data_IF_840025642738
#
_entry.id   IF_840025642738
#
_cell.length_a   1.000
_cell.length_b   1.000
_cell.length_c   1.000
_cell.angle_alpha   90.00
_cell.angle_beta   90.00
_cell.angle_gamma   90.00
#
_symmetry.space_group_name_H-M   'P 1'
#
loop_
_entity.id
_entity.type
_entity.pdbx_description
1 polymer ?
#
# COMPACT_ATOMS: atom_id res chain seq x y z
N UNK A 1 12.51 -0.72 -24.70
CA UNK A 1 12.12 -0.41 -23.31
C UNK A 1 10.79 0.77 -23.47
N UNK A 2 10.38 0.84 -24.41
CA UNK A 2 9.06 2.07 -24.72
C UNK A 2 8.03 1.09 -25.01
N UNK A 3 7.29 -0.11 -25.14
CA UNK A 3 6.50 -0.34 -25.49
C UNK A 3 5.34 -0.79 -24.69
N UNK A 4 5.75 -1.14 -23.52
CA UNK A 4 5.06 -1.90 -22.30
C UNK A 4 3.54 -0.85 -22.34
N UNK A 5 3.25 0.36 -22.18
CA UNK A 5 1.81 1.17 -21.99
C UNK A 5 1.21 1.65 -23.80
N UNK A 6 0.80 0.65 -24.22
CA UNK A 6 0.51 1.54 -25.44
C UNK A 6 -0.71 2.53 -25.15
N UNK A 7 -1.28 3.18 -24.22
CA UNK A 7 -2.30 3.99 -24.66
C UNK A 7 -1.74 5.41 -23.72
N UNK A 8 -1.88 6.15 -24.53
CA UNK A 8 -1.51 7.72 -24.94
C UNK A 8 -1.45 8.07 -23.88
N UNK A 9 -3.11 8.28 -23.54
CA UNK A 9 -3.55 8.96 -22.32
C UNK A 9 -2.91 8.48 -21.10
N UNK A 10 -2.82 7.27 -20.76
CA UNK A 10 -2.20 6.85 -19.54
C UNK A 10 -0.57 6.94 -19.24
N UNK A 11 0.32 7.23 -20.13
CA UNK A 11 1.35 8.16 -20.84
C UNK A 11 1.67 9.18 -20.33
N UNK A 12 0.54 10.03 -20.70
CA UNK A 12 0.68 11.70 -20.63
C UNK A 12 0.31 12.08 -18.99
N UNK A 13 -0.32 11.00 -18.59
CA UNK A 13 -0.39 11.04 -16.91
C UNK A 13 0.31 10.80 -15.98
N UNK A 14 1.25 9.93 -16.51
CA UNK A 14 2.63 9.66 -15.77
C UNK A 14 3.96 10.65 -16.42
N UNK A 15 3.64 10.65 -16.95
CA UNK A 15 5.04 12.29 -17.30
C UNK A 15 4.02 13.49 -16.64
N UNK A 16 2.65 13.71 -16.16
CA UNK A 16 2.54 14.52 -15.57
C UNK A 16 2.89 14.20 -14.01
N UNK A 17 2.65 13.26 -13.65
CA UNK A 17 3.26 13.00 -12.56
C UNK A 17 4.73 13.04 -12.14
N UNK A 18 5.28 12.23 -12.93
CA UNK A 18 6.60 12.63 -13.20
C UNK A 18 7.56 14.17 -13.00
N UNK A 19 6.71 15.19 -13.50
CA UNK A 19 6.85 16.48 -13.91
C UNK A 19 6.66 16.91 -12.59
N UNK A 20 5.52 16.57 -12.16
CA UNK A 20 5.15 17.20 -10.43
C UNK A 20 5.75 16.74 -9.52
N UNK A 21 6.51 15.71 -9.84
CA UNK A 21 7.15 15.18 -8.18
C UNK A 21 8.60 15.62 -8.96
N UNK A 22 9.58 15.59 -10.20
CA UNK A 22 10.49 16.71 -10.58
C UNK A 22 10.79 18.27 -9.83
N UNK A 23 9.79 19.06 -9.73
CA UNK A 23 9.20 19.95 -9.59
C UNK A 23 9.52 20.76 -7.94
N UNK A 24 8.79 19.06 -7.14
CA UNK A 24 8.12 19.36 -5.99
C UNK A 24 6.65 20.03 -5.77
N UNK A 25 5.90 19.54 -6.86
CA UNK A 25 4.64 20.43 -6.68
C UNK A 25 3.96 19.44 -5.78
N UNK A 26 3.93 18.09 -5.64
CA UNK A 26 3.15 16.97 -5.03
C UNK A 26 4.33 16.60 -3.45
N UNK A 27 4.26 17.63 -2.54
CA UNK A 27 5.40 16.94 -1.16
C UNK A 27 4.46 16.24 0.13
N UNK A 28 5.23 15.71 0.65
CA UNK A 28 4.30 14.70 2.00
C UNK A 28 4.29 13.27 1.32
N UNK A 29 4.54 12.35 2.67
CA UNK A 29 4.63 10.96 1.73
C UNK A 29 3.03 10.88 1.92
N UNK A 30 1.48 11.20 2.16
CA UNK A 30 0.20 10.79 2.34
C UNK A 30 0.07 11.22 1.00
N UNK A 31 0.13 12.52 0.27
CA UNK A 31 -0.49 12.98 -0.83
C UNK A 31 0.47 12.55 -1.89
N UNK A 32 1.83 12.43 -1.89
CA UNK A 32 2.70 11.39 -2.48
C UNK A 32 2.20 9.79 -2.89
N UNK A 33 1.87 9.46 -2.15
CA UNK A 33 1.43 8.11 -2.05
C UNK A 33 0.30 7.60 -2.92
N UNK A 34 -1.19 9.08 -2.19
CA UNK A 34 -2.30 8.41 -3.26
C UNK A 34 -2.03 8.80 -4.35
N UNK A 35 -1.46 9.93 -5.23
CA UNK A 35 -1.47 10.33 -6.64
C UNK A 35 -0.51 8.62 -7.28
N UNK A 36 0.31 8.33 -6.12
CA UNK A 36 0.67 7.42 -7.18
C UNK A 36 -0.05 6.03 -7.59
N UNK A 37 -0.87 5.84 -5.89
CA UNK A 37 -1.92 4.51 -6.41
C UNK A 37 -2.75 4.72 -7.37
N UNK A 38 -3.48 5.95 -7.52
CA UNK A 38 -4.42 6.54 -8.18
C UNK A 38 -4.17 6.31 -9.35
N UNK A 39 -2.34 6.60 -9.92
CA UNK A 39 -2.02 6.57 -11.48
C UNK A 39 -1.78 5.05 -11.87
N UNK A 40 -1.22 4.07 -10.51
CA UNK A 40 -1.52 2.96 -10.74
C UNK A 40 -2.64 1.95 -11.24
N UNK A 41 -3.57 2.70 -10.39
CA UNK A 41 -5.47 1.77 -10.80
C UNK A 41 -5.39 2.24 -12.26
N UNK A 42 -5.51 3.73 -12.64
CA UNK A 42 -5.43 3.67 -13.89
C UNK A 42 -4.82 3.12 -14.81
N UNK A 43 -3.39 2.46 -14.48
CA UNK A 43 -2.91 1.93 -15.94
C UNK A 43 -2.68 0.39 -15.55
N UNK A 44 -3.54 -0.18 -14.00
CA UNK A 44 -4.14 -1.52 -13.99
C UNK A 44 -5.60 -1.30 -15.22
N UNK A 45 -5.69 -0.71 -15.14
CA UNK A 45 -7.37 -0.08 -15.65
C UNK A 45 -7.59 -0.08 -17.45
N UNK A 46 -6.51 0.95 -17.76
CA UNK A 46 -5.83 0.64 -19.05
C UNK A 46 -5.45 -0.32 -19.80
N UNK A 47 -4.47 -1.07 -19.10
CA UNK A 47 -3.42 -2.00 -19.54
C UNK A 47 -4.16 -2.94 -19.96
N UNK A 48 -3.41 -3.85 -21.47
CA UNK A 48 -3.90 -5.05 -22.27
C UNK A 48 -2.42 -5.41 -21.95
N UNK A 49 -2.79 -7.04 -20.95
CA UNK A 49 -1.88 -7.89 -20.93
C UNK A 49 -2.71 -9.29 -20.74
N UNK A 50 -1.53 -9.90 -21.20
CA UNK A 50 -2.01 -11.28 -21.72
C UNK A 50 -1.30 -12.32 -20.54
N UNK A 51 -0.68 -12.04 -19.78
CA UNK A 51 0.18 -12.72 -18.82
C UNK A 51 0.36 -11.89 -17.35
N UNK A 52 -0.13 -12.44 -16.34
CA UNK A 52 -0.18 -11.39 -15.27
C UNK A 52 1.67 -11.07 -15.20
N UNK A 53 2.66 -10.91 -15.45
CA UNK A 53 3.93 -10.88 -15.18
C UNK A 53 4.10 -10.09 -15.90
N UNK A 54 3.03 -9.69 -17.35
CA UNK A 54 3.40 -8.24 -18.32
C UNK A 54 2.17 -7.37 -17.35
N UNK A 55 1.26 -7.81 -16.73
CA UNK A 55 1.16 -6.78 -15.70
C UNK A 55 1.66 -5.87 -14.99
N UNK A 56 2.44 -7.04 -14.12
CA UNK A 56 3.60 -6.71 -13.16
C UNK A 56 4.77 -5.83 -13.58
N UNK A 57 5.02 -6.27 -14.51
CA UNK A 57 6.24 -5.30 -15.51
C UNK A 57 6.10 -3.93 -16.21
N UNK A 58 4.45 -3.77 -16.02
CA UNK A 58 4.15 -2.51 -16.70
C UNK A 58 4.00 -1.77 -15.48
N UNK A 59 3.51 -2.33 -14.16
CA UNK A 59 3.77 -1.19 -12.97
C UNK A 59 4.72 -1.12 -12.50
N UNK A 60 6.01 -2.15 -12.68
CA UNK A 60 7.32 -2.00 -12.07
C UNK A 60 8.35 -0.69 -12.90
N UNK A 61 7.69 -1.02 -14.70
CA UNK A 61 8.35 0.18 -15.45
C UNK A 61 7.75 1.50 -14.86
N UNK A 62 7.00 1.85 -14.61
CA UNK A 62 6.17 3.22 -14.64
C UNK A 62 6.33 3.59 -13.03
N UNK A 63 6.60 2.88 -11.92
CA UNK A 63 7.44 2.67 -10.45
C UNK A 63 8.77 3.23 -10.61
N UNK A 64 9.62 2.32 -11.28
CA UNK A 64 10.85 2.76 -11.55
C UNK A 64 11.13 4.10 -11.90
N UNK A 65 10.50 4.48 -13.19
CA UNK A 65 10.22 6.44 -13.59
C UNK A 65 9.96 7.10 -12.04
N UNK A 66 8.76 6.79 -11.59
CA UNK A 66 8.24 7.62 -10.58
C UNK A 66 9.42 8.05 -9.36
N UNK A 67 9.84 6.72 -9.13
CA UNK A 67 11.26 6.81 -7.96
C UNK A 67 12.22 7.39 -8.90
N UNK A 68 12.51 7.29 -9.92
CA UNK A 68 13.81 8.26 -10.47
C UNK A 68 13.19 9.63 -10.66
N UNK A 69 12.37 10.10 -10.50
CA UNK A 69 12.05 11.37 -10.65
C UNK A 69 12.06 12.51 -9.03
N UNK A 70 11.72 11.22 -8.47
CA UNK A 70 12.04 12.04 -6.85
C UNK A 70 12.98 11.10 -6.02
N UNK A 71 14.27 10.42 -6.18
CA UNK A 71 14.58 9.49 -5.20
C UNK A 71 14.34 9.45 -3.58
N UNK A 72 14.53 11.02 -2.86
CA UNK A 72 13.95 10.84 -1.32
C UNK A 72 12.35 10.88 -1.13
N UNK A 73 11.55 10.58 -2.26
CA UNK A 73 10.03 10.66 -1.49
C UNK A 73 10.14 8.69 -1.56
N UNK A 74 10.25 7.71 -0.53
CA UNK A 74 10.06 6.82 -0.24
C UNK A 74 8.74 5.98 -0.46
N UNK A 75 7.66 6.97 -0.34
CA UNK A 75 5.69 6.33 0.24
C UNK A 75 6.05 6.09 -2.05
N UNK A 76 6.73 6.53 -2.43
CA UNK A 76 6.52 6.19 -3.99
C UNK A 76 6.75 4.68 -4.34
N UNK A 77 8.05 4.12 -4.08
CA UNK A 77 8.53 3.00 -3.62
C UNK A 77 8.12 1.87 -3.44
N UNK A 78 7.45 2.20 -1.75
CA UNK A 78 6.63 1.45 -0.92
C UNK A 78 5.42 1.34 -1.79
N UNK A 79 4.65 2.34 -2.36
CA UNK A 79 3.21 1.99 -2.49
C UNK A 79 3.48 0.96 -4.31
N UNK A 80 4.57 1.13 -5.14
CA UNK A 80 4.31 0.46 -5.88
C UNK A 80 4.73 -0.96 -5.49
N UNK A 81 5.60 -1.29 -4.68
CA UNK A 81 5.91 -2.85 -4.39
C UNK A 81 4.19 -3.12 -3.48
N UNK A 82 3.84 -2.48 -2.76
CA UNK A 82 2.62 -2.64 -1.80
C UNK A 82 1.27 -3.30 -3.23
N UNK A 83 1.73 -2.41 -4.81
CA UNK A 83 0.32 -2.56 -5.30
C UNK A 83 0.18 -3.88 -6.21
N UNK A 84 1.96 -3.95 -6.27
CA UNK A 84 2.63 -4.98 -7.29
C UNK A 84 1.89 -6.66 -6.04
N UNK A 85 2.09 -6.45 -4.73
CA UNK A 85 1.87 -7.62 -4.37
C UNK A 85 0.45 -7.74 -4.42
N UNK A 86 -0.28 -6.59 -4.00
CA UNK A 86 -1.84 -6.55 -3.88
C UNK A 86 -2.18 -7.54 -5.30
N UNK A 87 -1.96 -6.65 -6.51
CA UNK A 87 -2.44 -7.44 -7.71
C UNK A 87 -1.77 -8.71 -8.13
N UNK A 88 -0.65 -9.38 -7.11
CA UNK A 88 -0.67 -11.04 -7.76
C UNK A 88 -0.94 -11.63 -6.39
N UNK A 89 -1.35 -11.51 -5.17
CA UNK A 89 -2.68 -11.89 -4.84
C UNK A 89 -4.14 -12.36 -4.70
N UNK A 90 -4.54 -11.14 -5.71
CA UNK A 90 -6.08 -10.74 -6.04
C UNK A 90 -5.90 -12.03 -7.87
N UNK A 91 -5.01 -11.76 -8.27
CA UNK A 91 -4.77 -12.56 -9.73
C UNK A 91 -4.92 -14.18 -8.66
N UNK A 92 -3.70 -14.66 -8.15
CA UNK A 92 -3.33 -15.34 -7.28
C UNK A 92 -5.07 -15.80 -7.20
N UNK A 93 -6.00 -14.88 -6.18
CA UNK A 93 -7.04 -15.93 -5.85
C UNK A 93 -8.30 -16.07 -6.59
N UNK A 94 -8.26 -15.18 -7.88
CA UNK A 94 -9.33 -15.04 -8.64
C UNK A 94 -8.76 -16.48 -9.79
N UNK A 95 -7.86 -16.64 -9.98
CA UNK A 95 -7.05 -18.19 -11.18
C UNK A 95 -7.89 -19.36 -10.57
N UNK A 96 -7.95 -19.09 -9.05
CA UNK A 96 -7.48 -20.24 -8.32
C UNK A 96 -5.97 -20.45 -8.08
N UNK A 97 -5.52 -20.71 -6.96
CA UNK A 97 -3.94 -21.37 -7.10
C UNK A 97 -3.76 -22.49 -7.66
N UNK A 98 -3.12 -21.99 -9.26
CA UNK A 98 -2.60 -23.33 -9.82
C UNK A 98 -1.51 -24.00 -9.18
N UNK A 99 -1.53 -24.25 -8.11
CA UNK A 99 -1.06 -25.43 -7.29
C UNK A 99 -1.96 -26.53 -6.89
N UNK A 100 -2.33 -27.27 -7.92
CA UNK A 100 -2.73 -28.70 -8.01
C UNK A 100 -2.43 -29.58 -6.35
N UNK A 101 -1.24 -29.35 -5.89
CA UNK A 101 -0.97 -30.02 -4.43
C UNK A 101 -1.29 -29.00 -3.34
N UNK A 102 -2.09 -28.44 -3.63
CA UNK A 102 -2.99 -27.98 -2.17
C UNK A 102 -4.23 -27.70 -2.01
N UNK A 103 -5.06 -28.63 -2.15
CA UNK A 103 -6.68 -28.79 -1.74
C UNK A 103 -6.50 -29.35 -0.48
N UNK A 104 -6.84 -28.05 0.60
CA UNK A 104 -7.36 -28.99 1.92
C UNK A 104 -8.48 -30.09 1.52
N UNK A 105 -8.46 -31.39 1.36
CA UNK A 105 -9.21 -32.08 1.45
C UNK A 105 -10.57 -31.79 2.39
N UNK A 106 -11.41 -32.08 2.06
CA UNK A 106 -12.63 -31.61 2.50
C UNK A 106 -13.23 -32.05 3.99
N UNK A 107 -13.44 -31.81 4.83
CA UNK A 107 -13.85 -31.94 6.06
C UNK A 107 -14.89 -33.22 5.86
N UNK A 108 -14.06 -34.14 6.56
CA UNK A 108 -14.75 -35.41 6.64
C UNK A 108 -14.49 -35.32 8.65
N UNK A 109 -15.46 -34.81 9.35
CA UNK A 109 -15.49 -35.41 10.31
C UNK A 109 -15.04 -37.17 10.86
N UNK A 110 -14.53 -37.51 11.58
CA UNK A 110 -14.42 -38.39 11.86
C UNK A 110 -13.02 -38.20 13.25
N UNK A 111 -13.78 -38.11 14.27
CA UNK A 111 -13.14 -38.67 16.03
C UNK A 111 -12.12 -39.55 15.77
N UNK A 112 -10.89 -39.57 15.95
CA UNK A 112 -9.62 -39.99 16.10
C UNK A 112 -8.74 -39.06 16.92
N UNK A 113 -8.36 -39.68 17.85
CA UNK A 113 -7.41 -39.17 19.10
C UNK A 113 -5.90 -39.95 18.15
N UNK A 114 -5.13 -38.96 17.69
CA UNK A 114 -4.02 -39.26 17.48
C UNK A 114 -2.66 -37.87 16.97
N UNK A 115 -1.85 -37.15 18.21
CA UNK A 115 -1.46 -36.11 18.09
C UNK A 115 -0.22 -36.87 16.58
N UNK A 116 0.21 -35.30 16.16
CA UNK A 116 1.31 -35.22 15.59
C UNK A 116 2.05 -33.54 15.83
N UNK A 117 3.29 -33.79 16.24
CA UNK A 117 4.64 -33.26 16.50
C UNK A 117 4.77 -32.00 15.69
N UNK A 118 4.60 -31.07 16.56
CA UNK A 118 4.70 -29.86 15.70
C UNK A 118 6.47 -29.43 15.13
N UNK A 119 6.65 -29.90 14.48
CA UNK A 119 8.27 -30.43 14.04
C UNK A 119 8.15 -30.19 12.34
N UNK A 120 7.27 -30.01 11.94
CA UNK A 120 6.95 -29.96 10.62
C UNK A 120 7.24 -28.66 9.84
N UNK A 121 6.82 -27.23 10.75
CA UNK A 121 7.14 -26.22 10.17
C UNK A 121 8.01 -24.90 10.63
N UNK A 122 9.05 -25.42 11.03
CA UNK A 122 9.77 -24.82 11.48
C UNK A 122 10.89 -24.39 10.81
N UNK A 123 11.07 -22.75 10.50
CA UNK A 123 11.96 -22.13 9.44
C UNK A 123 13.77 -22.88 9.95
N UNK A 124 13.53 -23.21 10.50
CA UNK A 124 15.02 -24.17 10.94
C UNK A 124 15.47 -24.92 10.31
N UNK A 125 14.01 -26.06 9.82
CA UNK A 125 14.15 -27.05 8.59
C UNK A 125 14.40 -26.48 6.94
N UNK A 126 13.56 -25.43 7.19
CA UNK A 126 13.31 -24.48 5.90
C UNK A 126 14.82 -24.01 4.82
N UNK A 127 16.04 -23.86 6.35
CA UNK A 127 17.03 -23.30 6.14
C UNK A 127 17.77 -24.22 5.62
N UNK A 128 18.23 -25.23 6.33
CA UNK A 128 19.21 -26.37 6.75
C UNK A 128 19.05 -27.41 5.45
N UNK A 129 17.82 -27.92 5.04
CA UNK A 129 17.04 -29.14 3.87
C UNK A 129 17.21 -28.34 2.71
N UNK A 130 17.22 -26.51 2.40
CA UNK A 130 17.39 -25.86 1.46
C UNK A 130 16.40 -26.99 0.27
N UNK A 131 14.85 -26.35 0.39
CA UNK A 131 14.24 -27.12 -1.33
C UNK A 131 14.97 -27.88 -2.41
N UNK A 132 15.42 -29.28 -2.44
CA UNK A 132 15.82 -29.41 -3.56
C UNK A 132 14.81 -28.77 -4.67
N UNK A 133 15.56 -28.31 -5.87
CA UNK A 133 14.41 -27.63 -6.89
C UNK A 133 13.85 -29.18 -7.14
N UNK A 134 12.86 -29.76 -7.66
CA UNK A 134 12.17 -30.85 -7.90
C UNK A 134 12.42 -30.51 -9.48
N UNK A 135 13.69 -31.12 -10.08
CA UNK A 135 13.80 -31.72 -11.29
C UNK A 135 12.75 -32.11 -12.10
N UNK A 136 12.59 -31.16 -12.98
CA UNK A 136 11.45 -31.48 -14.21
C UNK A 136 9.82 -31.31 -13.83
N UNK A 137 9.21 -29.90 -14.24
CA UNK A 137 7.79 -29.82 -14.15
C UNK A 137 8.38 -30.60 -15.42
N UNK A 138 6.95 -31.66 -16.03
CA UNK A 138 6.10 -32.22 -17.02
C UNK A 138 5.56 -30.82 -17.24
N UNK A 139 6.18 -30.30 -18.81
CA UNK A 139 4.94 -29.56 -19.65
C UNK A 139 3.98 -29.99 -20.18
N UNK A 140 3.18 -30.09 -19.39
CA UNK A 140 1.68 -29.65 -20.06
C UNK A 140 1.86 -28.57 -20.92
N UNK A 141 2.22 -28.75 -21.70
CA UNK A 141 1.29 -27.53 -22.71
C UNK A 141 -0.13 -27.78 -22.68
N UNK A 142 -0.41 -26.89 -22.13
CA UNK A 142 -1.79 -26.22 -21.88
C UNK A 142 -1.78 -25.39 -23.22
N UNK A 143 -2.12 -25.96 -24.55
CA UNK A 143 -2.88 -25.40 -25.71
C UNK A 143 -4.03 -24.30 -25.01
N UNK A 144 -3.65 -23.45 -24.03
CA UNK A 144 -4.97 -22.42 -24.01
C UNK A 144 -4.32 -21.58 -25.44
N UNK A 145 -5.95 -21.58 -26.25
CA UNK A 145 -5.83 -20.73 -27.38
C UNK A 145 -5.45 -19.10 -26.86
N UNK A 146 -4.75 -18.24 -27.36
CA UNK A 146 -4.37 -17.18 -27.54
C UNK A 146 -5.90 -16.47 -26.61
N UNK A 147 -6.81 -16.85 -27.30
CA UNK A 147 -8.28 -16.25 -26.40
C UNK A 147 -8.38 -16.15 -25.19
N UNK A 148 -8.53 -17.83 -24.85
CA UNK A 148 -8.79 -18.12 -23.47
C UNK A 148 -7.62 -17.59 -22.39
N UNK A 149 -6.90 -17.22 -22.54
CA UNK A 149 -6.42 -16.67 -21.87
C UNK A 149 -6.26 -15.07 -21.65
N UNK A 150 -6.78 -14.60 -23.17
CA UNK A 150 -7.14 -13.07 -22.92
C UNK A 150 -8.33 -13.06 -22.04
N UNK A 151 -9.47 -13.78 -22.38
CA UNK A 151 -10.84 -13.71 -21.36
C UNK A 151 -10.67 -14.43 -20.03
N UNK A 152 -10.15 -14.46 -19.46
CA UNK A 152 -10.00 -15.14 -18.40
C UNK A 152 -8.88 -13.39 -17.31
N UNK A 153 -7.82 -13.00 -18.50
CA UNK A 153 -7.00 -11.61 -17.93
C UNK A 153 -8.23 -10.71 -18.34
N UNK A 154 -9.01 -10.23 -18.96
CA UNK A 154 -9.95 -9.52 -19.06
C UNK A 154 -11.43 -9.69 -17.67
N UNK A 155 -11.53 -11.11 -17.48
CA UNK A 155 -12.46 -11.19 -16.14
C UNK A 155 -11.99 -11.00 -15.06
N UNK A 156 -10.64 -11.18 -14.66
CA UNK A 156 -10.40 -10.83 -13.41
C UNK A 156 -9.88 -9.50 -13.19
N UNK A 157 -9.86 -8.68 -14.34
CA UNK A 157 -9.17 -7.32 -14.01
C UNK A 157 -10.35 -6.56 -12.91
N UNK A 158 -11.47 -6.46 -13.11
CA UNK A 158 -12.21 -5.80 -12.42
C UNK A 158 -11.90 -6.05 -10.78
N UNK A 159 -12.08 -7.16 -10.26
CA UNK A 159 -11.21 -7.99 -9.26
C UNK A 159 -9.83 -6.51 -9.15
N UNK A 160 -8.82 -6.58 -9.80
CA UNK A 160 -7.53 -6.10 -9.62
C UNK A 160 -8.16 -4.33 -9.21
N UNK A 161 -8.63 -4.49 -9.81
CA UNK A 161 -8.98 -2.46 -10.10
C UNK A 161 -9.49 -2.37 -8.46
N UNK A 162 -10.34 -3.30 -8.02
CA UNK A 162 -10.92 -2.91 -6.70
C UNK A 162 -10.40 -3.22 -5.63
N UNK A 163 -9.33 -4.28 -5.83
CA UNK A 163 -7.67 -4.39 -4.77
C UNK A 163 -7.10 -3.07 -4.95
N UNK A 164 -6.52 -2.74 -6.09
CA UNK A 164 -6.00 -1.43 -5.79
C UNK A 164 -6.61 -0.27 -5.54
N UNK A 165 -8.04 -0.05 -5.44
CA UNK A 165 -8.91 0.62 -5.12
C UNK A 165 -8.95 1.26 -3.73
N UNK A 166 -8.82 -0.77 -3.28
CA UNK A 166 -9.28 -0.90 -1.40
C UNK A 166 -7.49 -0.15 -0.67
N UNK A 167 -6.43 -0.46 -1.41
CA UNK A 167 -5.16 0.46 -1.14
C UNK A 167 -5.46 2.24 -0.64
N UNK A 168 -6.40 2.53 -1.82
CA UNK A 168 -6.77 4.12 -1.86
C UNK A 168 -7.35 4.57 -0.75
N UNK A 169 -8.77 3.65 -0.82
CA UNK A 169 -10.04 3.72 0.79
C UNK A 169 -8.94 3.92 2.12
N UNK A 170 -8.25 2.87 1.89
CA UNK A 170 -7.21 2.61 3.43
C UNK A 170 -6.66 3.84 3.27
N UNK A 171 -5.73 4.16 2.47
CA UNK A 171 -4.96 5.76 2.76
C UNK A 171 -6.10 7.08 3.10
N UNK A 172 -6.85 6.75 2.66
CA UNK A 172 -8.21 7.86 2.90
C UNK A 172 -8.52 7.89 4.48
N UNK A 173 -8.69 6.31 4.95
CA UNK A 173 -8.88 6.25 6.42
C UNK A 173 -7.90 6.16 7.59
N UNK A 174 -6.65 5.99 6.64
CA UNK A 174 -5.46 6.02 8.04
C UNK A 174 -5.38 6.97 8.90
N UNK A 175 -5.78 8.40 9.08
CA UNK A 175 -5.62 9.48 9.80
C UNK A 175 -6.15 9.21 10.90
N UNK A 176 -7.72 8.84 10.74
CA UNK A 176 -9.22 8.29 11.77
C UNK A 176 -9.09 7.57 12.68
N UNK A 177 -8.08 6.06 11.26
CA UNK A 177 -7.64 4.74 12.14
C UNK A 177 -6.70 4.92 13.31
N UNK A 178 -5.51 5.91 12.94
CA UNK A 178 -4.77 5.93 14.47
C UNK A 178 -4.98 7.05 15.41
N UNK A 179 -6.43 7.81 15.04
CA UNK A 179 -6.89 8.91 15.70
C UNK A 179 -7.53 8.42 17.13
N UNK A 180 -8.27 6.92 16.58
CA UNK A 180 -9.48 6.20 17.97
C UNK A 180 -9.14 5.99 18.75
N UNK A 181 -7.27 5.56 18.72
CA UNK A 181 -6.97 5.30 19.95
C UNK A 181 -6.11 6.55 20.86
N UNK A 182 -5.98 7.31 20.56
CA UNK A 182 -5.64 8.60 20.91
C UNK A 182 -5.99 8.78 22.52
N UNK A 183 -7.33 7.99 22.72
CA UNK A 183 -8.34 8.39 24.36
C UNK A 183 -7.62 7.42 24.92
N UNK A 184 -6.76 6.30 25.14
CA UNK A 184 -5.82 5.08 25.48
C UNK A 184 -4.34 6.09 25.60
N UNK A 185 -4.08 6.78 25.19
CA UNK A 185 -2.43 7.27 25.02
C UNK A 185 -2.30 8.51 25.98
N UNK A 186 -3.32 9.25 26.12
CA UNK A 186 -3.29 10.80 26.17
C UNK A 186 -4.07 10.59 27.23
N UNK A 187 -3.82 11.14 28.73
CA UNK A 187 -4.43 11.43 29.98
C UNK A 187 -4.75 12.81 30.46
N UNK A 188 -5.85 12.96 30.98
CA UNK A 188 -6.17 14.51 31.69
C UNK A 188 -4.56 15.47 32.03
N UNK A 189 -4.46 16.45 32.10
CA UNK A 189 -3.77 17.45 32.91
C UNK A 189 -1.76 16.86 32.12
N UNK A 190 -1.93 15.86 31.18
CA UNK A 190 -0.68 15.66 30.67
C UNK A 190 0.00 16.43 30.06
N UNK A 191 1.30 17.12 30.15
CA UNK A 191 1.77 17.72 29.03
C UNK A 191 2.83 16.58 27.93
N UNK A 192 2.16 16.43 26.75
CA UNK A 192 3.00 16.93 25.45
C UNK A 192 3.83 17.48 24.61
N UNK A 193 4.43 16.73 24.10
CA UNK A 193 5.63 17.42 23.45
C UNK A 193 5.75 17.00 21.99
N UNK A 194 5.86 17.89 20.89
CA UNK A 194 5.81 17.37 19.63
C UNK A 194 7.08 18.54 18.85
N UNK A 195 7.19 18.08 17.76
CA UNK A 195 8.17 19.06 17.08
C UNK A 195 7.46 18.84 15.63
N UNK A 196 7.08 19.95 14.85
CA UNK A 196 6.87 20.35 13.76
C UNK A 196 5.62 19.95 13.41
N UNK A 197 5.19 19.83 12.41
CA UNK A 197 3.82 19.28 11.65
C UNK A 197 3.36 18.25 10.94
N UNK A 198 2.69 17.32 11.51
CA UNK A 198 2.18 16.54 11.08
C UNK A 198 0.38 16.11 11.35
N UNK A 199 0.08 15.88 9.99
CA UNK A 199 -1.67 15.48 9.72
C UNK A 199 -1.79 14.61 11.06
N UNK A 200 -1.15 13.65 11.06
CA UNK A 200 -1.35 12.14 11.97
C UNK A 200 -1.24 12.23 13.37
N UNK A 201 -0.55 13.53 13.59
CA UNK A 201 -0.41 14.08 15.43
C UNK A 201 -1.63 15.53 15.62
N UNK A 202 -1.45 15.59 14.16
CA UNK A 202 -3.10 17.02 14.64
C UNK A 202 -4.53 15.72 15.33
N UNK A 203 -4.58 15.16 14.20
CA UNK A 203 -5.71 14.07 14.20
C UNK A 203 -5.63 13.65 15.69
N UNK A 204 -4.59 13.10 15.91
CA UNK A 204 -4.53 11.99 17.46
C UNK A 204 -4.84 12.95 18.85
N UNK A 205 -3.98 14.56 18.56
CA UNK A 205 -3.89 14.99 19.50
C UNK A 205 -5.85 15.87 19.72
N UNK A 206 -6.45 16.10 18.72
CA UNK A 206 -7.50 16.11 18.74
C UNK A 206 -8.85 15.43 19.37
N UNK A 207 -8.51 14.17 18.21
CA UNK A 207 -9.45 13.27 19.08
C UNK A 207 -9.41 12.52 20.83
N UNK A 208 -8.27 13.00 21.06
CA UNK A 208 -8.00 13.01 22.07
C UNK A 208 -8.55 14.12 23.40
N UNK A 209 -8.49 15.87 22.57
CA UNK A 209 -9.07 16.69 23.40
C UNK A 209 -10.36 17.05 23.23
N UNK A 210 -11.20 16.33 22.84
CA UNK A 210 -12.74 16.18 22.73
C UNK A 210 -13.21 15.70 24.08
N UNK A 211 -12.42 15.01 24.69
CA UNK A 211 -12.72 13.78 25.86
C UNK A 211 -11.96 14.63 27.46
N UNK A 212 -10.60 14.77 26.93
CA UNK A 212 -9.70 15.10 28.23
C UNK A 212 -8.98 16.41 28.06
N UNK A 213 -8.56 17.45 28.70
CA UNK A 213 -7.97 18.33 29.00
C UNK A 213 -6.48 18.16 28.91
N UNK A 214 -6.10 18.74 28.59
CA UNK A 214 -4.15 18.49 28.28
C UNK A 214 -3.46 19.77 27.77
N UNK A 215 -1.64 19.53 27.69
CA UNK A 215 -1.54 21.02 27.48
C UNK A 215 -0.42 20.46 26.19
N UNK A 216 -0.37 20.45 25.13
CA UNK A 216 0.45 20.48 23.83
C UNK A 216 2.02 21.44 23.77
N UNK A 217 3.08 21.40 24.07
CA UNK A 217 4.19 22.20 23.70
C UNK A 217 4.48 21.80 21.91
N UNK A 218 4.03 22.77 21.15
CA UNK A 218 4.73 22.43 19.80
C UNK A 218 6.41 22.91 19.29
N UNK A 219 7.08 22.14 19.30
CA UNK A 219 8.77 22.26 18.81
C UNK A 219 8.73 23.16 17.31
N UNK A 220 9.08 24.54 16.99
CA UNK A 220 8.92 24.52 15.33
C UNK A 220 10.81 23.89 14.57
N UNK A 221 10.57 23.63 13.47
CA UNK A 221 11.51 22.95 13.10
C UNK A 221 12.52 23.73 12.25
N UNK A 222 12.98 24.68 12.72
CA UNK A 222 13.75 25.50 11.83
C UNK A 222 14.74 25.15 11.72
N UNK A 223 15.97 25.07 10.23
CA UNK A 223 15.91 26.15 9.73
C UNK A 223 14.37 26.30 8.81
N UNK A 224 14.02 24.88 8.62
CA UNK A 224 12.44 24.02 7.66
C UNK A 224 11.13 24.66 7.96
N UNK A 225 11.06 26.28 8.05
CA UNK A 225 9.35 27.21 7.85
C UNK A 225 8.96 26.17 7.05
N UNK A 226 7.91 25.70 7.61
CA UNK A 226 6.58 25.47 6.78
C UNK A 226 5.56 26.19 6.95
N UNK A 227 5.75 27.25 6.49
CA UNK A 227 4.95 28.68 6.79
C UNK A 227 3.42 28.61 6.88
N UNK A 228 2.93 27.15 6.21
CA UNK A 228 1.31 26.98 6.16
C UNK A 228 0.84 26.27 7.59
N UNK A 229 1.31 25.40 8.22
CA UNK A 229 1.07 25.25 9.42
C UNK A 229 0.72 25.57 10.72
N UNK A 230 1.81 26.50 11.42
CA UNK A 230 2.08 26.87 12.15
C UNK A 230 0.88 27.11 13.32
N UNK A 231 0.05 28.82 12.25
CA UNK A 231 -0.62 29.20 12.75
C UNK A 231 -2.49 28.22 12.57
N UNK A 232 -2.24 27.82 11.61
CA UNK A 232 -3.71 27.10 11.06
C UNK A 232 -3.70 26.03 12.40
N UNK A 233 -2.76 25.19 12.64
CA UNK A 233 -2.35 23.99 14.21
C UNK A 233 -2.94 24.72 15.34
N UNK A 234 -1.86 26.04 15.57
CA UNK A 234 -2.25 26.86 16.98
C UNK A 234 -3.64 27.03 17.24
N UNK A 235 -4.70 27.69 15.84
CA UNK A 235 -5.70 28.29 15.83
C UNK A 235 -6.84 27.03 15.93
N UNK A 236 -6.58 25.82 15.45
CA UNK A 236 -7.06 24.49 15.63
C UNK A 236 -7.03 24.05 16.74
N UNK A 237 -5.80 24.06 17.44
CA UNK A 237 -5.81 23.62 19.33
C UNK A 237 -6.45 24.29 20.09
N UNK A 238 -6.45 25.67 19.91
CA UNK A 238 -7.31 26.22 20.72
C UNK A 238 -9.00 26.53 20.46
N UNK A 239 -9.19 26.16 19.12
CA UNK A 239 -10.31 25.70 18.78
C UNK A 239 -11.19 24.68 19.97
N UNK A 240 -10.09 23.83 19.63
CA UNK A 240 -10.41 22.09 20.59
C UNK A 240 -9.99 22.01 21.21
N UNK A 241 -9.99 23.00 22.26
CA UNK A 241 -9.86 23.44 23.98
C UNK A 241 -8.13 22.85 24.38
N UNK A 242 -7.42 22.96 23.84
CA UNK A 242 -6.11 22.70 24.24
C UNK A 242 -4.82 23.90 24.38
N UNK A 243 -4.29 23.58 25.43
CA UNK A 243 -3.66 25.07 25.55
C UNK A 243 -2.40 24.87 24.83
N UNK A 244 -2.36 25.68 24.09
CA UNK A 244 -0.64 25.15 23.23
C UNK A 244 0.73 27.09 23.81
N UNK A 245 1.09 26.49 24.84
CA UNK A 245 1.87 27.50 24.70
C UNK A 245 3.25 27.70 23.88
N UNK A 246 3.99 28.61 23.88
CA UNK A 246 5.16 29.03 22.89
C UNK A 246 6.54 28.61 23.67
#
# INVERSE_FOLDING_TARGET
MAELIRDKGTLRNVESLVARLRRRQITGAHDTAVETVLLLRQVVSTARFSSIDQLLDMIRSVGTRLVAAQPKEIAVANMVRRVIHQVREEYLANTGGADPSQRPAGMTRTNTMSTPDGSALSLANFVLLGRPRASARPAREVETSIGDVDRRSMATKPALIDAVKEIVDEMEGVFEGIAKNAKNHIHADEIVLTIGYSRTVEAFLKAAAHDKKFTVIVVETAPSYVPFSIHSTYDLTLDAGIQANN
#
